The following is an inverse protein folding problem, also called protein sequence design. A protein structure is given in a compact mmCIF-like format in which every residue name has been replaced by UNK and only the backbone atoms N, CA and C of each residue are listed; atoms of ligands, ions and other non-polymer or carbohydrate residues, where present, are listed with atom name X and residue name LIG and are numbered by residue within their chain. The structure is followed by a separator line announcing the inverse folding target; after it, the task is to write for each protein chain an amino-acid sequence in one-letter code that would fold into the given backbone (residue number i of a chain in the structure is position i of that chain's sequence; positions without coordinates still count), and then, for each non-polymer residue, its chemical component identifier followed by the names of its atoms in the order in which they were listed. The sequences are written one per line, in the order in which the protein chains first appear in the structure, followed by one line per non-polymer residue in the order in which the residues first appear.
data_IF_773814777673
#
_entry.id   IF_773814777673
#
_cell.length_a   1.000
_cell.length_b   1.000
_cell.length_c   1.000
_cell.angle_alpha   90.00
_cell.angle_beta   90.00
_cell.angle_gamma   90.00
#
_symmetry.space_group_name_H-M   'P 1'
#
loop_
_entity.id
_entity.type
_entity.pdbx_description
1 polymer ?
#
# COMPACT_ATOMS: atom_id res chain seq x y z
N UNK A 1 -22.69 14.61 -4.33
CA UNK A 1 -21.74 13.32 -4.00
C UNK A 1 -20.07 13.96 -4.01
N UNK A 2 -19.17 13.71 -2.57
CA UNK A 2 -17.77 14.13 -2.57
C UNK A 2 -16.78 13.26 -3.33
N UNK A 3 -16.87 12.82 -4.78
CA UNK A 3 -15.71 11.70 -5.04
C UNK A 3 -15.04 11.57 -4.75
N UNK A 4 -13.89 10.39 -4.41
CA UNK A 4 -12.69 10.39 -4.16
C UNK A 4 -12.18 9.35 -5.18
N UNK A 5 -10.61 9.21 -5.22
CA UNK A 5 -9.72 8.76 -5.92
C UNK A 5 -8.52 8.07 -5.00
N UNK A 6 -7.84 7.14 -5.23
CA UNK A 6 -6.99 6.90 -4.85
C UNK A 6 -5.57 7.45 -5.38
N UNK A 7 -4.79 7.52 -4.65
CA UNK A 7 -3.22 8.20 -5.02
C UNK A 7 -2.59 6.69 -4.69
N UNK A 8 -1.60 6.30 -5.36
CA UNK A 8 -0.34 5.43 -4.51
C UNK A 8 1.36 5.32 -5.53
N UNK A 9 1.86 6.06 -4.71
CA UNK A 9 3.60 6.40 -5.04
C UNK A 9 4.20 5.31 -4.63
N UNK A 10 5.43 5.02 -5.57
CA UNK A 10 6.40 4.00 -5.43
C UNK A 10 7.80 4.71 -4.63
N UNK A 11 7.82 3.74 -3.35
CA UNK A 11 8.87 4.23 -2.20
C UNK A 11 9.96 4.08 -2.90
N UNK A 12 10.61 4.16 -2.66
CA UNK A 12 12.35 3.85 -3.20
C UNK A 12 13.51 3.79 -1.75
N UNK A 13 13.87 2.53 -1.92
CA UNK A 13 15.34 1.99 -0.55
C UNK A 13 16.25 3.15 -1.08
N UNK A 14 16.60 3.60 -0.39
CA UNK A 14 17.74 4.66 -0.17
C UNK A 14 18.53 4.47 0.20
N UNK A 15 18.66 2.88 1.27
CA UNK A 15 19.26 2.13 2.10
C UNK A 15 19.13 1.21 2.42
N UNK A 16 20.17 0.12 2.26
CA UNK A 16 19.88 -1.74 2.05
C UNK A 16 20.23 -1.53 3.68
N UNK A 17 20.55 -0.87 4.40
CA UNK A 17 21.01 -1.38 6.02
C UNK A 17 20.31 -0.72 7.18
N UNK A 18 18.93 0.04 6.45
CA UNK A 18 17.76 0.31 7.71
C UNK A 18 16.27 0.82 6.57
N UNK A 19 15.32 0.36 7.42
CA UNK A 19 14.62 -0.59 7.92
C UNK A 19 14.03 -1.09 6.51
N UNK A 20 13.23 -2.44 6.55
CA UNK A 20 13.31 -3.41 5.65
C UNK A 20 12.17 -2.73 4.41
N UNK A 21 11.32 -1.71 4.71
CA UNK A 21 10.38 -0.70 3.31
C UNK A 21 11.25 0.58 3.26
N UNK A 22 10.62 0.92 2.64
CA UNK A 22 10.90 2.05 1.75
C UNK A 22 10.21 3.07 2.23
N UNK A 23 11.03 4.29 2.35
CA UNK A 23 10.82 5.93 2.48
C UNK A 23 9.14 6.30 1.75
N UNK A 24 8.55 7.28 2.68
CA UNK A 24 7.40 7.68 1.71
C UNK A 24 7.78 8.99 0.93
N UNK A 25 7.25 8.59 -0.26
CA UNK A 25 8.08 9.77 -1.29
C UNK A 25 6.72 10.99 -1.49
N UNK A 26 7.26 12.13 -1.64
CA UNK A 26 6.31 13.10 -2.57
C UNK A 26 6.09 12.13 -3.95
N UNK A 27 4.29 12.40 -4.15
CA UNK A 27 4.15 11.72 -5.00
C UNK A 27 4.63 12.09 -6.81
N UNK A 28 4.63 13.48 -6.23
CA UNK A 28 5.29 14.14 -7.81
C UNK A 28 6.37 13.75 -7.72
N UNK A 29 7.45 13.41 -6.56
CA UNK A 29 9.05 13.02 -6.78
C UNK A 29 8.99 11.75 -6.80
N UNK A 30 7.59 10.74 -6.93
CA UNK A 30 8.44 9.06 -6.55
C UNK A 30 8.72 9.07 -7.92
N UNK A 31 9.13 7.75 -8.29
CA UNK A 31 9.70 7.01 -9.65
C UNK A 31 8.30 6.80 -10.49
N UNK A 32 7.47 6.44 -9.86
CA UNK A 32 6.18 6.41 -9.95
C UNK A 32 5.06 6.11 -9.14
N UNK A 33 3.78 6.61 -10.32
CA UNK A 33 2.99 7.33 -9.40
C UNK A 33 1.44 6.97 -9.97
N UNK A 34 0.05 6.71 -9.49
CA UNK A 34 -0.98 6.22 -10.31
C UNK A 34 -2.13 7.08 -9.37
N UNK A 35 -3.17 7.32 -9.79
CA UNK A 35 -4.56 7.74 -9.98
C UNK A 35 -5.56 6.60 -10.08
N UNK A 36 -6.06 6.06 -9.45
CA UNK A 36 -7.29 4.91 -9.32
C UNK A 36 -8.64 5.61 -9.00
N UNK A 37 -9.55 4.84 -9.23
CA UNK A 37 -10.77 5.44 -8.90
C UNK A 37 -11.26 4.11 -7.23
N UNK A 38 -11.02 3.09 -7.31
CA UNK A 38 -10.94 2.32 -5.82
C UNK A 38 -9.67 1.78 -5.40
N UNK A 39 -9.97 1.10 -4.46
CA UNK A 39 -8.89 0.74 -3.73
C UNK A 39 -8.32 -0.16 -4.06
N UNK A 40 -9.16 -0.95 -4.56
CA UNK A 40 -9.00 -2.82 -5.30
C UNK A 40 -8.12 -2.46 -6.59
N UNK A 41 -8.04 -1.25 -6.93
CA UNK A 41 -7.21 -1.17 -8.65
C UNK A 41 -5.89 -0.67 -8.24
N UNK A 42 -5.58 -0.46 -6.80
CA UNK A 42 -4.16 -0.67 -6.68
C UNK A 42 -3.18 -1.92 -6.52
N UNK A 43 -4.06 -3.37 -6.14
CA UNK A 43 -3.62 -4.17 -6.62
C UNK A 43 -3.28 -4.99 -7.96
N UNK A 44 -3.98 -4.54 -9.16
CA UNK A 44 -2.92 -4.67 -10.26
C UNK A 44 -2.11 -3.90 -10.46
N UNK A 45 -2.03 -2.38 -10.35
CA UNK A 45 -0.90 -1.29 -10.83
C UNK A 45 0.28 -1.71 -9.87
N UNK A 46 0.43 -2.60 -8.41
CA UNK A 46 1.02 -2.59 -7.69
C UNK A 46 1.68 -4.31 -8.43
N UNK A 47 1.50 -4.82 -8.54
CA UNK A 47 1.57 -6.44 -9.17
C UNK A 47 2.52 -6.27 -10.54
N UNK A 48 2.20 -5.33 -11.43
CA UNK A 48 2.60 -4.90 -12.97
C UNK A 48 3.62 -3.77 -12.42
N UNK A 49 4.35 -3.30 -11.11
CA UNK A 49 5.12 -2.23 -10.51
C UNK A 49 6.16 -3.20 -10.56
N UNK A 50 5.75 -4.23 -9.90
CA UNK A 50 6.79 -5.27 -9.21
C UNK A 50 7.14 -6.39 -10.25
N UNK A 51 6.79 -6.10 -11.22
CA UNK A 51 6.79 -7.07 -12.70
C UNK A 51 8.54 -6.11 -13.18
N UNK A 52 8.33 -4.69 -13.22
CA UNK A 52 8.58 -3.93 -13.92
C UNK A 52 10.28 -3.64 -13.19
N UNK A 53 9.63 -3.15 -11.73
CA UNK A 53 10.81 -2.41 -10.84
C UNK A 53 11.72 -3.15 -10.42
N UNK A 54 11.09 -3.82 -9.62
CA UNK A 54 11.91 -5.01 -8.61
C UNK A 54 10.82 -5.78 -8.31
N UNK A 55 11.34 -6.95 -7.57
CA UNK A 55 10.72 -8.29 -6.96
C UNK A 55 10.26 -7.55 -5.78
N UNK A 56 10.88 -7.10 -4.80
CA UNK A 56 10.52 -6.07 -3.62
C UNK A 56 10.46 -4.61 -3.92
N UNK A 57 9.00 -4.26 -3.93
CA UNK A 57 8.47 -3.16 -3.40
C UNK A 57 7.63 -3.18 -2.51
N UNK A 58 8.11 -1.35 -1.90
CA UNK A 58 6.96 -1.11 -0.95
C UNK A 58 5.97 0.38 -2.10
N UNK A 59 5.13 0.66 -1.86
CA UNK A 59 4.14 1.47 -2.21
C UNK A 59 2.97 2.29 -1.40
N UNK A 60 2.93 3.36 -1.20
CA UNK A 60 2.58 4.61 0.16
C UNK A 60 1.20 4.87 -0.92
N UNK A 61 0.35 4.89 -0.36
CA UNK A 61 -1.24 5.11 -0.51
C UNK A 61 -2.37 5.92 0.07
N UNK A 62 -3.13 6.84 -0.60
CA UNK A 62 -3.86 7.89 -0.09
C UNK A 62 -5.02 7.60 -0.69
N UNK A 63 -6.27 8.25 0.44
CA UNK A 63 -7.82 8.57 -0.69
C UNK A 63 -8.24 10.15 0.04
N UNK A 64 -7.59 10.44 -1.60
CA UNK A 64 -8.10 12.46 -1.48
C UNK A 64 -9.28 12.47 -2.13
N UNK A 65 -10.12 13.20 -1.88
CA UNK A 65 -11.07 14.28 -2.94
C UNK A 65 -10.73 14.16 -4.12
N UNK A 66 -11.88 14.06 -4.85
CA UNK A 66 -11.65 13.93 -6.85
C UNK A 66 -12.23 15.51 -6.98
N UNK A 67 -11.92 15.96 -7.76
CA UNK A 67 -12.49 17.06 -8.91
C UNK A 67 -14.02 16.68 -9.93
N UNK A 68 -14.34 17.14 -10.64
CA UNK A 68 -15.56 16.73 -11.82
C UNK A 68 -15.03 15.79 -13.00
N UNK A 69 -13.60 15.82 -13.20
CA UNK A 69 -12.98 14.72 -13.98
C UNK A 69 -12.53 13.98 -13.64
N UNK A 70 -12.61 13.31 -11.98
CA UNK A 70 -12.01 12.45 -11.42
C UNK A 70 -10.50 12.32 -11.12
N UNK A 71 -9.87 13.37 -11.42
CA UNK A 71 -8.20 13.68 -10.77
C UNK A 71 -8.50 14.48 -9.49
N UNK A 72 -7.28 14.04 -8.84
CA UNK A 72 -6.92 14.34 -7.24
C UNK A 72 -7.45 16.12 -7.23
N UNK A 73 -8.16 16.53 -6.04
CA UNK A 73 -8.77 17.88 -5.94
C UNK A 73 -7.60 18.98 -5.67
N UNK A 74 -7.58 20.13 -6.33
CA UNK A 74 -6.19 21.02 -5.15
C UNK A 74 -6.45 20.94 -4.18
N UNK A 75 -4.88 20.99 -3.55
CA UNK A 75 -4.84 20.68 -2.31
C UNK A 75 -4.18 19.32 -1.62
N UNK A 76 -4.32 18.27 -2.47
CA UNK A 76 -4.42 17.26 -2.09
C UNK A 76 -2.37 16.66 -1.86
N UNK A 77 -1.32 17.03 -2.49
CA UNK A 77 0.00 17.37 -1.96
C UNK A 77 0.14 17.94 -0.84
N UNK A 78 -0.91 18.88 -0.23
CA UNK A 78 -0.68 19.42 1.04
C UNK A 78 -0.93 18.53 2.44
N UNK A 79 -1.87 17.62 1.69
CA UNK A 79 -2.97 16.64 2.54
C UNK A 79 -1.76 15.54 2.50
N UNK A 80 -1.22 15.27 1.72
CA UNK A 80 -0.45 13.89 1.79
C UNK A 80 1.47 14.51 2.30
N UNK A 81 1.62 15.50 2.46
CA UNK A 81 2.80 16.04 2.95
C UNK A 81 2.42 16.27 4.04
N UNK A 82 1.67 16.79 4.83
CA UNK A 82 1.09 16.89 6.20
C UNK A 82 0.56 16.02 7.35
N UNK A 83 -0.37 14.88 6.32
CA UNK A 83 -0.83 13.59 7.65
C UNK A 83 -0.26 12.79 6.79
N UNK A 84 0.53 12.38 5.97
CA UNK A 84 1.43 11.42 5.29
C UNK A 84 0.35 10.02 4.68
N UNK A 85 0.60 9.16 3.67
CA UNK A 85 -0.25 8.49 3.24
C UNK A 85 -0.65 7.36 4.41
N UNK A 86 -1.80 7.11 4.21
CA UNK A 86 -2.36 6.25 5.66
C UNK A 86 -2.14 4.83 5.27
N UNK A 87 -1.59 4.00 4.01
CA UNK A 87 -1.73 3.11 3.49
C UNK A 87 -0.50 2.66 3.07
N UNK A 88 0.29 1.99 3.86
CA UNK A 88 1.71 1.04 2.76
C UNK A 88 1.33 -0.20 2.10
N UNK A 89 1.79 -0.61 0.76
CA UNK A 89 1.84 -2.16 0.63
C UNK A 89 3.30 -2.41 0.66
N UNK A 90 3.26 -3.56 1.43
CA UNK A 90 5.09 -4.21 0.70
C UNK A 90 4.77 -5.37 0.21
N UNK A 91 5.58 -5.46 -0.41
CA UNK A 91 5.49 -6.88 -1.35
C UNK A 91 6.49 -7.80 -0.48
N UNK A 92 6.19 -9.12 0.14
CA UNK A 92 6.62 -10.58 0.79
C UNK A 92 6.85 -11.62 0.16
N UNK A 93 8.16 -12.03 0.63
CA UNK A 93 8.20 -13.72 -0.43
C UNK A 93 7.05 -14.10 -0.57
N UNK A 94 6.81 -14.95 -1.84
CA UNK A 94 5.97 -15.99 -2.15
C UNK A 94 4.87 -14.95 -2.67
N UNK A 95 5.02 -13.59 -2.92
CA UNK A 95 4.21 -12.90 -3.44
C UNK A 95 2.55 -12.05 -3.15
N UNK A 96 2.73 -12.37 -1.71
CA UNK A 96 2.30 -11.81 -0.61
C UNK A 96 2.23 -10.51 -0.58
N UNK A 97 1.14 -9.34 -0.17
CA UNK A 97 1.26 -8.55 -0.45
C UNK A 97 0.38 -7.86 1.26
N UNK A 98 1.20 -7.24 1.55
CA UNK A 98 0.95 -6.80 3.27
C UNK A 98 0.73 -5.28 3.00
N UNK A 99 -0.66 -5.36 3.64
CA UNK A 99 -1.65 -3.88 3.75
C UNK A 99 -1.05 -3.31 4.78
N UNK A 100 -0.57 -1.85 5.80
CA UNK A 100 0.00 -1.71 6.60
C UNK A 100 -0.71 -0.59 6.89
N UNK A 101 -2.03 -0.29 7.50
CA UNK A 101 -3.08 1.01 7.78
C UNK A 101 -1.69 2.04 8.88
N UNK A 102 -1.41 2.83 9.01
CA UNK A 102 -0.49 3.46 9.32
C UNK A 102 -1.53 4.25 11.11
N UNK A 103 -2.87 4.40 10.34
CA UNK A 103 -3.93 4.53 11.25
C UNK A 103 -4.30 3.19 12.38
N UNK A 104 -4.12 2.74 13.35
CA UNK A 104 -4.29 1.66 13.81
C UNK A 104 -5.64 1.37 14.86
N UNK A 105 -6.50 1.14 14.13
CA UNK A 105 -7.79 0.70 14.35
C UNK A 105 -8.10 -0.69 13.76
N UNK A 106 -7.79 -1.97 14.73
CA UNK A 106 -7.83 -2.82 14.03
C UNK A 106 -9.16 -3.20 13.38
N UNK A 107 -10.03 -3.49 12.43
CA UNK A 107 -11.22 -4.17 12.51
C UNK A 107 -11.64 -4.90 13.35
N UNK A 108 -12.78 -4.52 14.29
CA UNK A 108 -13.13 -5.56 15.34
C UNK A 108 -13.93 -6.66 14.79
N UNK A 109 -13.27 -8.00 14.25
CA UNK A 109 -13.49 -9.12 13.31
C UNK A 109 -12.90 -10.06 13.57
N UNK A 110 -13.03 -11.71 13.71
CA UNK A 110 -11.73 -12.59 13.80
C UNK A 110 -10.90 -12.19 12.68
N UNK A 111 -9.40 -12.28 12.69
CA UNK A 111 -8.47 -12.92 11.21
C UNK A 111 -9.48 -13.84 10.54
N UNK A 112 -9.34 -13.34 9.59
CA UNK A 112 -9.71 -14.31 8.11
C UNK A 112 -8.49 -15.26 8.32
N UNK A 113 -8.77 -16.41 9.04
CA UNK A 113 -8.21 -17.44 8.72
C UNK A 113 -8.26 -18.01 7.36
N UNK A 114 -7.27 -18.28 6.66
CA UNK A 114 -6.90 -18.31 5.42
C UNK A 114 -7.52 -19.58 4.98
N UNK A 115 -8.37 -19.92 4.16
CA UNK A 115 -8.96 -21.54 3.62
C UNK A 115 -8.16 -22.03 4.07
N UNK A 116 -7.98 -23.03 5.10
CA UNK A 116 -7.04 -24.27 5.34
C UNK A 116 -6.83 -25.01 3.92
N UNK A 117 -5.45 -25.31 3.53
CA UNK A 117 -4.81 -25.93 1.89
C UNK A 117 -5.61 -27.26 2.72
N UNK A 118 -6.00 -27.87 2.28
CA UNK A 118 -5.88 -29.25 2.81
C UNK A 118 -4.62 -30.01 1.75
N UNK A 119 -4.00 -30.37 2.84
CA UNK A 119 -2.49 -31.19 2.33
C UNK A 119 -1.34 -30.93 3.76
N UNK A 120 -1.81 -29.66 4.06
CA UNK A 120 0.14 -29.66 5.07
C UNK A 120 -0.09 -29.81 6.52
N UNK A 121 0.05 -30.71 6.79
CA UNK A 121 -0.03 -31.19 8.69
C UNK A 121 1.73 -30.81 8.93
N UNK A 122 1.59 -29.59 9.75
CA UNK A 122 2.09 -29.25 10.78
C UNK A 122 1.86 -28.01 11.17
N UNK A 123 1.35 -27.89 12.74
CA UNK A 123 0.96 -26.92 13.27
C UNK A 123 1.95 -25.23 13.45
N UNK A 124 2.21 -24.45 12.81
CA UNK A 124 3.03 -23.21 12.85
C UNK A 124 2.37 -22.74 14.54
N UNK A 125 3.72 -23.13 15.56
CA UNK A 125 3.68 -22.33 16.68
C UNK A 125 4.01 -21.07 16.66
N UNK A 126 3.01 -19.93 16.85
CA UNK A 126 3.47 -18.44 16.91
C UNK A 126 3.21 -18.08 18.28
N UNK A 127 4.40 -18.10 18.79
CA UNK A 127 5.10 -17.45 19.95
C UNK A 127 5.57 -16.12 19.56
N UNK A 128 4.83 -15.41 20.61
CA UNK A 128 4.56 -13.54 20.75
C UNK A 128 6.10 -13.44 21.65
N UNK A 129 6.97 -12.66 21.27
CA UNK A 129 8.28 -11.80 21.90
C UNK A 129 7.83 -10.29 21.89
#
# INVERSE_FOLDING_TARGET
MNRHVWIMALGERTRPDQPTFAEDPSPLDARACVVVDDFADLFPVFAGWRAHFAEEITTWAMRVPADAQGRPAEGWEAVWAEDGPPIRLDCRPGGFIEVRPDVFEPPRGRPLSPPAVPGSAKPAVITAV
#
